data_IF_603508818109
#
_entry.id   IF_603508818109
#
_cell.length_a   1.000
_cell.length_b   1.000
_cell.length_c   1.000
_cell.angle_alpha   90.00
_cell.angle_beta   90.00
_cell.angle_gamma   90.00
#
_symmetry.space_group_name_H-M   'P 1'
#
loop_
_entity.id
_entity.type
_entity.pdbx_description
1 polymer ?
#
# COMPACT_ATOMS: atom_id res chain seq x y z
N UNK A 1 30.94 -20.34 6.99
CA UNK A 1 30.78 -18.57 7.27
C UNK A 1 29.63 -18.95 5.91
N UNK A 2 28.07 -18.71 7.08
CA UNK A 2 27.06 -18.01 6.04
C UNK A 2 27.39 -16.65 5.70
N UNK A 3 27.58 -16.49 4.39
CA UNK A 3 28.05 -15.26 3.54
C UNK A 3 27.18 -14.08 3.53
N UNK A 4 26.20 -13.56 4.32
CA UNK A 4 25.49 -12.34 4.34
C UNK A 4 25.37 -11.68 5.19
N UNK A 5 25.37 -10.13 5.26
CA UNK A 5 24.95 -9.59 6.77
C UNK A 5 23.44 -10.21 7.53
N UNK A 6 23.91 -10.01 8.50
CA UNK A 6 22.42 -10.57 9.61
C UNK A 6 21.87 -9.67 9.39
N UNK A 7 20.07 -10.16 8.83
CA UNK A 7 19.17 -9.73 9.20
C UNK A 7 18.85 -8.47 10.34
N UNK A 8 18.79 -8.96 11.51
CA UNK A 8 18.46 -8.82 13.06
C UNK A 8 19.84 -9.10 13.87
N UNK A 9 20.41 -7.86 14.56
CA UNK A 9 21.64 -8.17 15.75
C UNK A 9 20.65 -7.95 16.86
N UNK A 10 20.96 -8.83 17.86
CA UNK A 10 21.20 -8.40 19.18
C UNK A 10 22.09 -6.97 19.43
N UNK A 11 21.70 -6.48 20.21
CA UNK A 11 22.93 -5.31 20.93
C UNK A 11 23.35 -5.52 22.21
N UNK A 12 22.07 -5.58 23.03
CA UNK A 12 22.57 -6.26 24.27
C UNK A 12 21.24 -7.32 25.04
N UNK A 13 21.52 -8.20 26.08
CA UNK A 13 20.84 -8.85 26.96
C UNK A 13 21.21 -10.28 26.39
N UNK A 14 20.43 -11.23 26.87
CA UNK A 14 20.65 -12.56 26.51
C UNK A 14 19.28 -13.19 25.92
N UNK A 15 18.43 -12.83 25.10
CA UNK A 15 16.86 -13.48 25.03
C UNK A 15 17.17 -15.22 25.21
N UNK A 16 16.20 -15.84 25.54
CA UNK A 16 16.00 -16.93 25.43
C UNK A 16 15.75 -17.51 23.63
N UNK A 17 15.12 -18.53 23.27
CA UNK A 17 14.87 -19.03 22.12
C UNK A 17 13.69 -18.45 21.77
N UNK A 18 12.87 -18.61 22.87
CA UNK A 18 11.56 -18.13 22.53
C UNK A 18 11.44 -16.86 22.50
N UNK A 19 11.69 -15.80 23.04
CA UNK A 19 12.11 -14.59 22.83
C UNK A 19 12.89 -13.85 21.76
N UNK A 20 13.58 -14.55 21.44
CA UNK A 20 13.96 -14.60 20.00
C UNK A 20 12.80 -14.91 18.77
N UNK A 21 12.22 -15.73 18.98
CA UNK A 21 11.58 -16.24 17.75
C UNK A 21 10.57 -15.38 17.97
N UNK A 22 10.10 -14.95 19.29
CA UNK A 22 8.52 -14.10 19.00
C UNK A 22 8.95 -12.30 18.58
N UNK A 23 10.51 -11.60 18.40
CA UNK A 23 10.65 -10.57 18.08
C UNK A 23 10.40 -10.92 16.82
N UNK A 24 11.40 -12.15 16.17
CA UNK A 24 11.46 -12.34 15.02
C UNK A 24 10.20 -11.95 13.93
N UNK A 25 9.07 -12.96 14.96
CA UNK A 25 7.89 -13.49 14.11
C UNK A 25 7.19 -11.89 13.84
N UNK A 26 7.25 -11.01 15.22
CA UNK A 26 6.62 -9.44 14.92
C UNK A 26 7.60 -8.55 13.68
N UNK A 27 8.63 -8.88 13.93
CA UNK A 27 9.17 -8.16 12.79
C UNK A 27 8.73 -8.89 10.85
N UNK A 28 8.99 -10.07 11.19
CA UNK A 28 8.50 -11.15 9.62
C UNK A 28 6.43 -10.40 9.36
N UNK A 29 6.03 -10.11 10.69
CA UNK A 29 4.85 -9.81 10.59
C UNK A 29 4.85 -8.03 9.68
N UNK A 30 5.36 -7.77 10.36
CA UNK A 30 5.63 -5.94 9.68
C UNK A 30 6.27 -5.95 8.63
N UNK A 31 6.97 -6.44 8.08
CA UNK A 31 7.47 -6.58 6.74
C UNK A 31 7.10 -7.46 5.30
N UNK A 32 5.61 -8.17 6.21
CA UNK A 32 4.89 -8.95 5.60
C UNK A 32 3.79 -8.21 5.43
N UNK A 33 3.57 -7.34 6.15
CA UNK A 33 2.50 -6.30 5.66
C UNK A 33 2.23 -5.61 4.47
N UNK A 34 1.74 -5.66 3.53
CA UNK A 34 1.76 -4.75 2.45
C UNK A 34 1.00 -3.62 3.05
N UNK A 35 1.13 -2.52 2.74
CA UNK A 35 0.72 -1.06 2.72
C UNK A 35 -0.87 -1.14 1.79
N UNK A 36 -1.89 -1.10 2.97
CA UNK A 36 -3.47 -1.42 2.48
C UNK A 36 -3.19 -0.23 0.84
N UNK A 37 -3.52 -0.73 -0.10
CA UNK A 37 -3.60 -0.06 -1.46
C UNK A 37 -4.45 0.69 -1.16
N UNK A 38 -4.30 2.37 -1.93
CA UNK A 38 -5.05 2.86 -1.70
C UNK A 38 -6.52 2.98 -2.73
N UNK A 39 -7.65 2.84 -1.54
CA UNK A 39 -8.73 2.67 -2.10
C UNK A 39 -9.39 4.34 -3.18
N UNK A 40 -8.70 3.69 -4.31
CA UNK A 40 -9.09 4.24 -5.59
C UNK A 40 -10.62 4.08 -5.93
N UNK A 41 -11.27 5.56 -5.89
CA UNK A 41 -12.74 5.19 -6.05
C UNK A 41 -12.60 5.72 -7.42
N UNK A 42 -13.56 4.60 -7.78
CA UNK A 42 -13.55 3.62 -9.48
C UNK A 42 -14.06 5.16 -9.83
N UNK A 43 -13.73 5.11 -11.47
CA UNK A 43 -14.22 5.68 -12.26
C UNK A 43 -15.36 6.20 -12.39
N UNK A 44 -15.86 7.39 -11.87
CA UNK A 44 -17.72 7.68 -12.41
C UNK A 44 -18.12 7.24 -13.78
N UNK A 45 -18.92 6.39 -14.01
CA UNK A 45 -19.36 6.64 -15.49
C UNK A 45 -19.45 8.03 -15.96
N UNK A 46 -19.07 8.16 -17.72
CA UNK A 46 -19.73 9.06 -18.04
C UNK A 46 -20.96 9.43 -17.57
N UNK A 47 -22.03 8.64 -17.98
CA UNK A 47 -23.66 8.34 -17.93
C UNK A 47 -23.66 8.99 -16.60
N UNK A 48 -23.02 8.04 -15.27
CA UNK A 48 -23.37 9.04 -14.26
C UNK A 48 -22.97 10.49 -13.72
N UNK A 49 -22.64 10.85 -14.43
CA UNK A 49 -22.60 12.93 -14.72
C UNK A 49 -23.81 13.14 -14.82
N UNK A 50 -24.09 13.84 -13.76
CA UNK A 50 -25.36 14.76 -14.03
C UNK A 50 -25.17 16.57 -14.44
N UNK A 51 -24.07 16.46 -14.99
CA UNK A 51 -23.51 17.89 -15.59
C UNK A 51 -24.02 17.63 -16.95
N UNK A 52 -24.51 16.42 -17.47
CA UNK A 52 -25.04 16.35 -18.49
C UNK A 52 -26.46 16.81 -18.82
N UNK A 53 -27.22 16.41 -17.90
CA UNK A 53 -28.66 16.18 -17.56
C UNK A 53 -29.28 17.83 -17.09
N UNK A 54 -28.13 18.69 -16.37
CA UNK A 54 -27.71 19.85 -15.68
C UNK A 54 -27.58 20.53 -16.84
N UNK A 55 -27.11 20.51 -18.28
CA UNK A 55 -26.71 21.45 -19.03
C UNK A 55 -25.64 21.96 -19.12
N UNK A 56 -24.52 21.56 -18.07
CA UNK A 56 -23.38 22.23 -18.04
C UNK A 56 -22.42 21.77 -18.96
N UNK A 57 -21.82 23.21 -19.45
CA UNK A 57 -20.48 22.99 -20.09
C UNK A 57 -19.78 21.47 -20.24
N UNK A 58 -19.15 21.13 -21.63
CA UNK A 58 -17.85 19.54 -21.56
C UNK A 58 -16.97 20.23 -20.90
N UNK A 59 -16.31 19.72 -19.79
CA UNK A 59 -15.06 19.93 -18.88
C UNK A 59 -13.73 18.96 -19.85
N UNK A 60 -13.09 19.82 -20.27
CA UNK A 60 -12.40 19.13 -20.87
C UNK A 60 -11.17 18.19 -19.61
N UNK A 61 -11.00 16.41 -20.18
CA UNK A 61 -10.55 15.61 -18.75
C UNK A 61 -9.54 14.91 -19.64
N UNK A 62 -9.08 14.29 -19.05
CA UNK A 62 -7.83 13.87 -19.68
C UNK A 62 -8.71 12.12 -20.08
N UNK A 63 -8.73 11.69 -21.75
CA UNK A 63 -9.11 11.18 -21.98
C UNK A 63 -10.81 11.36 -22.95
N UNK A 64 -11.19 12.76 -22.93
CA UNK A 64 -12.36 12.94 -23.43
C UNK A 64 -11.85 13.55 -25.28
N UNK A 65 -12.86 13.52 -26.25
CA UNK A 65 -13.15 14.01 -27.33
C UNK A 65 -12.25 15.10 -27.65
N UNK A 66 -10.78 15.40 -27.94
CA UNK A 66 -10.59 16.70 -28.23
C UNK A 66 -9.74 16.86 -27.28
N UNK A 67 -9.14 16.18 -26.20
CA UNK A 67 -8.09 16.40 -25.53
C UNK A 67 -6.77 16.19 -25.63
#
# INVERSE_FOLDING_TARGET
MTGGEPLVRVVRGEPDDFELAAVTVVLAALLAAEPAAPVVPAPRSGWADRSHSLGFPAQHAPGAWNS
#
